data_IF_843660255303
#
_entry.id   IF_843660255303
#
_cell.length_a   1.000
_cell.length_b   1.000
_cell.length_c   1.000
_cell.angle_alpha   90.00
_cell.angle_beta   90.00
_cell.angle_gamma   90.00
#
_symmetry.space_group_name_H-M   'P 1'
#
loop_
_entity.id
_entity.type
_entity.pdbx_description
1 polymer ?
#
# COMPACT_ATOMS: atom_id res chain seq x y z
N UNK A 1 -28.89 -5.92 -14.96
CA UNK A 1 -28.35 -6.97 -14.40
C UNK A 1 -26.50 -6.82 -14.64
N UNK A 2 -26.03 -6.00 -13.73
CA UNK A 2 -24.50 -5.48 -13.40
C UNK A 2 -23.92 -6.64 -13.51
N UNK A 3 -23.25 -6.74 -14.82
CA UNK A 3 -22.69 -8.06 -15.13
C UNK A 3 -21.15 -8.00 -14.08
N UNK A 4 -21.32 -9.56 -13.55
CA UNK A 4 -19.92 -9.92 -12.98
C UNK A 4 -19.39 -9.90 -13.11
N UNK A 5 -18.64 -9.82 -14.71
CA UNK A 5 -17.34 -9.15 -15.27
C UNK A 5 -16.94 -8.05 -14.94
N UNK A 6 -17.90 -6.78 -14.69
CA UNK A 6 -17.20 -5.71 -14.08
C UNK A 6 -16.79 -5.91 -12.74
N UNK A 7 -17.06 -6.36 -11.66
CA UNK A 7 -16.71 -7.01 -10.45
C UNK A 7 -15.16 -7.81 -10.58
N UNK A 8 -15.07 -8.68 -11.22
CA UNK A 8 -14.57 -9.24 -11.68
C UNK A 8 -12.91 -8.69 -12.03
N UNK A 9 -13.20 -7.86 -12.83
CA UNK A 9 -12.11 -6.81 -13.79
C UNK A 9 -11.98 -5.37 -12.48
N UNK A 10 -12.71 -5.49 -11.84
CA UNK A 10 -12.00 -4.28 -10.63
C UNK A 10 -11.50 -5.07 -9.24
N UNK A 11 -11.32 -6.91 -8.86
CA UNK A 11 -10.82 -7.54 -8.34
C UNK A 11 -9.50 -7.73 -8.84
N UNK A 12 -9.33 -8.37 -10.50
CA UNK A 12 -8.53 -8.73 -11.26
C UNK A 12 -7.27 -7.04 -10.94
N UNK A 13 -7.97 -5.99 -11.47
CA UNK A 13 -6.85 -4.68 -11.21
C UNK A 13 -6.72 -4.52 -9.90
N UNK A 14 -7.20 -4.71 -8.37
CA UNK A 14 -7.00 -4.73 -7.42
C UNK A 14 -5.99 -5.65 -6.71
N UNK A 15 -5.74 -6.84 -7.94
CA UNK A 15 -4.75 -7.89 -7.56
C UNK A 15 -3.53 -7.68 -8.05
N UNK A 16 -4.00 -6.89 -9.23
CA UNK A 16 -2.30 -6.63 -9.81
C UNK A 16 -1.59 -5.76 -9.67
N UNK A 17 -2.26 -4.45 -8.84
CA UNK A 17 -2.01 -3.64 -8.44
C UNK A 17 -0.95 -3.99 -7.11
N UNK A 18 -1.44 -5.35 -6.36
CA UNK A 18 -0.81 -5.67 -5.09
C UNK A 18 0.05 -6.49 -5.70
N UNK A 19 0.37 -7.03 -6.55
CA UNK A 19 1.26 -7.46 -6.77
C UNK A 19 2.47 -6.79 -7.46
N UNK A 20 2.48 -5.81 -8.32
CA UNK A 20 2.97 -4.37 -8.84
C UNK A 20 3.90 -3.81 -7.38
N UNK A 21 3.12 -3.67 -5.95
CA UNK A 21 3.40 -3.10 -4.70
C UNK A 21 4.40 -4.33 -4.47
N UNK A 22 4.03 -5.74 -3.75
CA UNK A 22 4.75 -6.38 -3.82
C UNK A 22 6.23 -6.77 -4.71
N UNK A 23 6.04 -6.67 -5.88
CA UNK A 23 7.60 -6.72 -6.49
C UNK A 23 8.09 -5.26 -6.28
N UNK A 24 8.11 -4.37 -6.03
CA UNK A 24 8.72 -2.93 -5.56
C UNK A 24 9.00 -3.68 -4.38
N UNK A 25 8.12 -3.73 -3.28
CA UNK A 25 9.06 -3.67 -1.93
C UNK A 25 10.25 -4.55 -2.13
N UNK A 26 10.34 -6.16 -3.17
CA UNK A 26 11.16 -7.34 -2.37
C UNK A 26 11.97 -6.67 -3.65
N UNK A 27 12.11 -6.00 -4.97
CA UNK A 27 12.84 -5.46 -6.17
C UNK A 27 13.95 -4.77 -5.83
N UNK A 28 13.53 -3.66 -4.72
CA UNK A 28 14.38 -2.48 -4.51
C UNK A 28 15.16 -2.58 -2.88
N UNK A 29 16.35 -2.01 -3.46
CA UNK A 29 17.49 -2.12 -2.13
C UNK A 29 17.07 -0.53 -1.34
N UNK A 30 16.58 0.61 -1.97
CA UNK A 30 16.58 2.04 -1.12
C UNK A 30 15.60 1.97 -0.77
N UNK A 31 15.58 2.14 1.06
CA UNK A 31 14.76 2.54 1.75
C UNK A 31 13.26 3.40 1.29
N UNK A 32 13.03 4.24 0.79
CA UNK A 32 12.24 5.00 0.21
C UNK A 32 11.84 4.50 -0.98
N UNK A 33 12.38 3.49 -1.90
CA UNK A 33 11.82 2.83 -2.97
C UNK A 33 10.61 1.84 -2.44
N UNK A 34 11.00 0.93 -1.25
CA UNK A 34 10.10 0.32 -0.55
C UNK A 34 8.94 1.05 0.18
N UNK A 35 9.33 1.60 0.64
CA UNK A 35 8.07 3.06 1.42
C UNK A 35 7.03 3.35 -0.23
N UNK A 36 7.64 3.27 -1.04
CA UNK A 36 6.29 3.68 -2.34
C UNK A 36 6.04 1.94 -2.63
N UNK A 37 6.84 1.22 -2.73
CA UNK A 37 5.94 -0.06 -2.98
C UNK A 37 5.13 -0.35 -2.10
N UNK A 38 5.55 0.07 -0.81
CA UNK A 38 4.25 -0.76 0.62
C UNK A 38 2.98 0.68 0.13
N UNK A 39 2.84 1.83 -0.07
CA UNK A 39 2.37 2.45 -0.68
C UNK A 39 1.34 2.22 -1.62
N UNK A 40 1.77 1.27 -2.40
CA UNK A 40 1.03 0.69 -4.10
C UNK A 40 0.33 -0.12 -3.60
N UNK A 41 1.15 -1.09 -2.91
CA UNK A 41 0.25 -2.65 -2.49
C UNK A 41 -0.54 -1.67 -1.27
N UNK A 42 -0.73 -1.15 -0.60
CA UNK A 42 -1.96 -0.71 0.20
C UNK A 42 -3.42 -0.02 -0.41
N UNK A 43 -2.41 0.73 -1.32
CA UNK A 43 -3.79 1.00 -2.37
C UNK A 43 -4.61 -0.01 -3.12
N UNK A 44 -3.93 -1.11 -3.73
CA UNK A 44 -4.47 -2.23 -4.02
C UNK A 44 -5.59 -3.09 -3.10
N UNK A 45 -4.68 -2.95 -1.84
CA UNK A 45 -5.99 -3.60 -0.68
C UNK A 45 -7.48 -2.33 -0.24
N UNK A 46 -7.02 -1.28 -0.12
CA UNK A 46 -8.01 -0.46 -0.49
C UNK A 46 -8.89 -0.53 -1.37
N UNK A 47 -8.46 -0.83 -2.66
CA UNK A 47 -9.63 -1.15 -4.41
C UNK A 47 -10.47 -2.44 -4.00
N UNK A 48 -9.11 -3.18 -3.27
CA UNK A 48 -10.35 -4.45 -3.24
C UNK A 48 -11.26 -4.66 -2.24
N UNK A 49 -10.79 -3.90 -1.59
CA UNK A 49 -12.20 -3.66 -0.38
C UNK A 49 -13.16 -2.72 -0.69
N UNK A 50 -13.25 -1.69 -1.62
CA UNK A 50 -13.98 -1.43 -2.63
C UNK A 50 -14.87 -1.37 -3.32
N UNK A 51 -13.98 -2.70 -3.55
CA UNK A 51 -14.84 -3.09 -5.24
C UNK A 51 -15.96 -4.24 -4.54
N UNK A 52 -15.78 -5.00 -3.32
CA UNK A 52 -16.09 -6.08 -2.64
C UNK A 52 -17.51 -5.17 -1.70
N UNK A 53 -17.39 -4.02 -1.28
CA UNK A 53 -18.29 -3.12 -0.76
C UNK A 53 -19.58 -2.83 -1.69
N UNK A 54 -18.93 -2.88 -2.94
CA UNK A 54 -19.99 -2.49 -4.26
C UNK A 54 -20.99 -3.26 -4.98
N UNK A 55 -20.93 -4.48 -4.55
CA UNK A 55 -21.32 -5.52 -4.75
C UNK A 55 -22.64 -6.24 -3.74
N UNK A 56 -22.06 -6.00 -2.58
CA UNK A 56 -23.29 -6.45 -1.38
C UNK A 56 -24.84 -6.09 -2.17
N UNK A 57 -24.81 -4.50 -2.34
CA UNK A 57 -25.97 -4.30 -2.27
C UNK A 57 -26.42 -3.50 -3.29
N UNK A 58 -26.98 -3.59 -4.53
CA UNK A 58 -26.54 -2.70 -6.26
C UNK A 58 -27.85 -1.38 -5.33
N UNK A 59 -26.91 -0.35 -5.75
CA UNK A 59 -27.78 0.92 -5.35
C UNK A 59 -27.95 1.38 -3.93
N UNK A 60 -26.97 0.69 -2.57
CA UNK A 60 -26.93 1.13 -1.74
C UNK A 60 -25.11 0.91 -1.20
N UNK A 61 -24.85 2.55 -1.01
CA UNK A 61 -23.42 2.36 -0.59
C UNK A 61 -23.24 2.43 1.10
N UNK A 62 -23.02 0.88 1.21
CA UNK A 62 -22.44 0.94 2.71
C UNK A 62 -21.32 1.62 3.41
N UNK A 63 -21.90 2.58 4.02
CA UNK A 63 -21.18 3.54 4.96
C UNK A 63 -19.57 2.94 5.56
N UNK A 64 -20.00 1.48 5.91
CA UNK A 64 -18.99 1.39 7.07
C UNK A 64 -17.93 0.55 6.24
N UNK A 65 -18.04 0.07 5.13
CA UNK A 65 -16.69 -0.23 4.39
C UNK A 65 -15.72 1.24 3.74
N UNK A 66 -16.61 2.32 3.40
CA UNK A 66 -16.33 3.26 3.24
C UNK A 66 -15.50 4.24 4.07
N UNK A 67 -15.73 4.01 5.43
CA UNK A 67 -15.14 4.97 6.25
C UNK A 67 -13.82 3.69 6.97
N UNK A 68 -13.57 2.94 6.95
CA UNK A 68 -12.46 1.69 6.62
C UNK A 68 -11.73 1.91 5.90
N UNK A 69 -11.76 2.31 4.57
CA UNK A 69 -10.80 2.75 3.80
C UNK A 69 -10.17 4.35 3.74
N UNK A 70 -11.09 5.13 4.38
CA UNK A 70 -10.80 6.78 4.11
C UNK A 70 -9.80 6.80 5.37
N UNK A 71 -9.98 5.45 6.48
CA UNK A 71 -9.31 5.41 8.11
C UNK A 71 -7.69 4.98 7.65
N UNK A 72 -7.97 3.75 6.73
CA UNK A 72 -6.26 3.25 6.32
C UNK A 72 -5.66 4.66 5.66
N UNK A 73 -6.28 5.30 4.37
CA UNK A 73 -5.87 6.15 3.76
C UNK A 73 -5.16 7.32 4.44
N UNK A 74 -5.60 7.56 5.74
CA UNK A 74 -5.09 8.32 6.43
C UNK A 74 -4.09 7.93 7.25
N UNK A 75 -4.43 6.42 7.61
CA UNK A 75 -3.05 5.71 8.25
C UNK A 75 -2.07 5.64 7.88
N UNK A 76 -1.95 5.21 6.35
CA UNK A 76 -0.86 4.90 5.48
C UNK A 76 -0.49 6.09 4.73
N UNK A 77 -1.25 7.51 5.12
CA UNK A 77 -0.21 8.99 4.95
C UNK A 77 0.50 9.12 5.92
N UNK A 78 0.33 9.33 7.42
CA UNK A 78 1.08 9.50 8.58
C UNK A 78 2.60 8.56 8.76
N UNK A 79 1.76 7.02 8.49
CA UNK A 79 3.06 5.68 8.71
C UNK A 79 4.07 6.14 7.67
N UNK A 80 3.77 7.00 6.43
CA UNK A 80 4.88 7.27 5.48
C UNK A 80 5.54 8.64 6.09
N UNK A 81 4.85 9.75 6.38
CA UNK A 81 5.39 10.58 6.84
C UNK A 81 6.57 10.46 8.06
N UNK A 82 6.01 9.08 8.69
CA UNK A 82 7.12 8.87 10.20
C UNK A 82 8.34 8.21 9.11
N UNK A 83 7.71 7.07 8.61
CA UNK A 83 9.17 6.18 7.97
C UNK A 83 10.23 6.90 7.33
N UNK A 84 9.45 8.25 6.21
CA UNK A 84 10.67 9.21 5.95
C UNK A 84 11.35 10.12 6.87
N UNK A 85 10.47 10.61 8.04
CA UNK A 85 11.50 10.70 9.04
C UNK A 85 12.68 10.47 9.32
N UNK A 86 12.14 9.03 10.07
CA UNK A 86 13.47 7.66 9.91
C UNK A 86 14.27 7.49 8.85
N UNK A 87 14.02 7.74 7.91
CA UNK A 87 15.18 7.87 6.80
C UNK A 87 16.22 8.53 6.92
N UNK A 88 15.29 10.06 7.24
CA UNK A 88 16.20 11.23 6.80
C UNK A 88 17.32 11.04 8.09
N UNK A 89 16.73 10.59 9.40
CA UNK A 89 17.80 10.57 10.49
C UNK A 89 18.76 9.41 10.39
N UNK A 90 18.26 8.08 9.41
CA UNK A 90 19.63 7.44 9.14
C UNK A 90 20.45 7.81 8.27
N UNK A 91 20.03 8.41 7.37
CA UNK A 91 21.00 9.23 6.45
C UNK A 91 22.08 10.52 6.79
N UNK A 92 21.31 11.07 7.69
CA UNK A 92 22.51 11.69 8.46
C UNK A 92 23.38 10.99 9.24
N UNK A 93 23.17 9.94 9.83
CA UNK A 93 23.84 9.09 10.46
C UNK A 93 25.22 8.04 9.81
N UNK A 94 24.23 7.35 8.59
CA UNK A 94 25.09 6.70 7.80
C UNK A 94 25.94 6.91 6.62
N UNK A 95 24.79 7.65 6.48
CA UNK A 95 25.67 8.36 4.85
C UNK A 95 24.83 7.69 3.75
N UNK A 96 24.16 6.98 4.18
CA UNK A 96 23.13 5.77 3.30
C UNK A 96 21.80 5.14 3.55
N UNK A 97 21.36 5.13 1.50
CA UNK A 97 20.12 5.12 2.28
C UNK A 97 19.98 3.04 1.64
N UNK A 98 20.96 2.74 1.87
CA UNK A 98 21.06 1.39 1.72
C UNK A 98 21.07 0.27 2.89
N UNK A 99 19.77 -0.90 2.67
CA UNK A 99 19.60 -1.45 3.84
C UNK A 99 20.26 -2.29 4.34
N UNK A 100 21.39 -2.94 2.79
CA UNK A 100 22.18 -3.89 3.45
C UNK A 100 23.41 -3.13 3.89
N UNK A 101 23.74 -2.13 4.31
CA UNK A 101 24.62 -1.22 4.70
C UNK A 101 24.49 -1.48 6.08
N UNK A 102 23.44 -0.92 6.70
CA UNK A 102 22.56 -0.60 7.94
C UNK A 102 23.12 -2.16 8.52
N UNK A 103 22.78 -3.37 7.79
CA UNK A 103 23.10 -4.57 8.17
C UNK A 103 24.28 -5.27 9.09
N UNK A 104 24.86 -4.44 9.11
CA UNK A 104 26.31 -4.16 9.82
C UNK A 104 26.37 -3.91 10.67
N UNK A 105 25.30 -3.56 11.45
CA UNK A 105 25.27 -3.76 13.25
C UNK A 105 24.64 -4.94 13.72
N UNK A 106 24.85 -6.08 13.13
CA UNK A 106 24.31 -7.54 13.87
C UNK A 106 25.87 -7.72 14.12
N UNK A 107 26.01 -7.84 15.83
CA UNK A 107 26.86 -8.50 16.53
C UNK A 107 27.77 -9.78 15.73
#
# INVERSE_FOLDING_TARGET
>A
MPSALGLTSYLVVSAILVMIGLYCVLAKRNAIRIIIGLQIMAAGVNLSFISLSFFRVPGFIDPFPHTIVITFLVLEALLTAIAIGFIFQIYKHYGTLDIRKLRRLRW
#
